data_IF_114939421307
#
_entry.id   IF_114939421307
#
_cell.length_a   1.000
_cell.length_b   1.000
_cell.length_c   1.000
_cell.angle_alpha   90.00
_cell.angle_beta   90.00
_cell.angle_gamma   90.00
#
_symmetry.space_group_name_H-M   'P 1'
#
loop_
_entity.id
_entity.type
_entity.pdbx_description
1 polymer ?
#
# COMPACT_ATOMS: atom_id res chain seq x y z
N UNK A 1 22.04 -8.12 -0.83
CA UNK A 1 22.26 -8.17 -1.98
C UNK A 1 23.72 -8.46 -2.45
N UNK A 2 24.86 -8.02 -1.69
CA UNK A 2 26.32 -8.37 -2.49
C UNK A 2 26.07 -9.92 -2.40
N UNK A 3 25.86 -10.40 -1.42
CA UNK A 3 25.93 -11.85 -1.48
C UNK A 3 25.39 -12.69 -2.43
N UNK A 4 24.13 -12.34 -3.16
CA UNK A 4 23.20 -12.73 -4.17
C UNK A 4 23.14 -12.03 -5.42
N UNK A 5 23.91 -11.07 -5.92
CA UNK A 5 24.82 -10.54 -6.97
C UNK A 5 23.31 -9.45 -7.46
N UNK A 6 22.46 -9.09 -6.50
CA UNK A 6 21.73 -8.16 -6.60
C UNK A 6 21.79 -6.46 -6.38
N UNK A 7 22.95 -6.02 -6.46
CA UNK A 7 23.32 -4.44 -6.16
C UNK A 7 22.83 -3.83 -7.29
N UNK A 8 23.33 -4.08 -8.79
CA UNK A 8 22.18 -3.46 -9.35
C UNK A 8 21.04 -3.14 -9.56
N UNK A 9 20.27 -4.20 -8.60
CA UNK A 9 18.64 -4.37 -8.89
C UNK A 9 18.46 -3.84 -7.80
N UNK A 10 18.80 -3.92 -6.40
CA UNK A 10 18.33 -3.21 -5.49
C UNK A 10 19.80 -1.86 -5.19
N UNK A 11 18.22 -0.74 -4.62
CA UNK A 11 19.06 0.74 -4.07
C UNK A 11 18.07 0.80 -2.70
N UNK A 12 19.34 0.84 -1.78
CA UNK A 12 19.08 1.64 -0.57
C UNK A 12 19.10 3.32 -0.89
N UNK A 13 17.88 3.53 -0.43
CA UNK A 13 17.79 5.41 -0.55
C UNK A 13 17.78 5.91 0.59
N UNK A 14 17.58 5.24 1.95
CA UNK A 14 17.70 5.68 3.12
C UNK A 14 15.91 6.12 3.24
N UNK A 15 16.23 7.29 4.30
CA UNK A 15 14.75 7.96 4.44
C UNK A 15 14.51 9.38 3.31
N UNK A 16 13.44 8.93 2.90
CA UNK A 16 13.00 10.01 2.17
C UNK A 16 11.84 11.09 2.73
N UNK A 17 11.62 12.42 2.77
CA UNK A 17 11.18 13.25 3.76
C UNK A 17 10.61 14.46 2.64
N UNK A 18 10.98 14.51 1.87
CA UNK A 18 10.36 15.43 0.50
C UNK A 18 9.57 14.86 -0.14
N UNK A 19 8.07 15.48 -0.01
CA UNK A 19 7.20 14.74 -0.51
C UNK A 19 7.15 14.73 -2.14
N UNK A 20 7.64 15.52 -2.78
CA UNK A 20 7.77 15.62 -4.15
C UNK A 20 8.82 14.79 -4.85
N UNK A 21 10.09 14.19 -3.82
CA UNK A 21 10.81 12.99 -4.38
C UNK A 21 10.13 11.99 -4.15
N UNK A 22 9.58 11.49 -2.74
CA UNK A 22 8.65 10.35 -2.73
C UNK A 22 7.77 10.40 -3.68
N UNK A 23 6.73 11.66 -3.90
CA UNK A 23 6.52 11.24 -5.29
C UNK A 23 6.50 10.93 -6.80
N UNK A 24 8.10 11.25 -6.57
CA UNK A 24 8.76 10.91 -7.98
C UNK A 24 8.82 9.11 -8.38
N UNK A 25 9.31 8.03 -6.69
CA UNK A 25 9.71 7.25 -6.34
C UNK A 25 8.09 6.15 -6.62
N UNK A 26 7.65 6.95 -6.02
CA UNK A 26 5.61 6.77 -6.18
C UNK A 26 5.12 6.04 -7.61
N UNK A 27 5.71 7.23 -8.44
CA UNK A 27 4.98 7.70 -9.88
C UNK A 27 6.03 6.40 -10.88
N UNK A 28 6.93 6.33 -10.80
CA UNK A 28 8.07 4.96 -11.17
C UNK A 28 7.38 4.08 -10.62
N UNK A 29 7.04 4.03 -9.49
CA UNK A 29 6.55 2.28 -8.97
C UNK A 29 5.99 1.34 -9.74
N UNK A 30 5.65 0.21 -9.80
CA UNK A 30 4.64 -0.45 -10.36
C UNK A 30 4.06 -1.18 -8.77
N UNK A 31 4.70 -1.21 -7.75
CA UNK A 31 3.70 -1.85 -6.72
C UNK A 31 4.41 -1.20 -5.36
N UNK A 32 3.49 -1.13 -4.52
CA UNK A 32 4.39 -0.54 -2.81
C UNK A 32 4.18 -2.30 -2.10
N UNK A 33 5.15 -2.39 -1.65
CA UNK A 33 5.48 -3.30 -0.71
C UNK A 33 5.62 -2.70 1.03
N UNK A 34 4.95 -3.62 1.64
CA UNK A 34 5.39 -3.05 3.70
C UNK A 34 5.36 -4.34 3.64
N UNK A 35 6.27 -4.80 4.41
CA UNK A 35 6.97 -6.09 5.44
C UNK A 35 7.09 -5.77 6.70
N UNK A 36 6.26 -5.35 7.45
CA UNK A 36 5.72 -4.99 9.11
C UNK A 36 4.75 -4.15 9.39
N UNK A 37 4.99 -3.62 10.07
CA UNK A 37 4.06 -2.32 11.20
C UNK A 37 4.23 -1.19 9.72
N UNK A 38 2.98 -0.81 9.37
CA UNK A 38 2.83 0.15 8.34
C UNK A 38 1.78 0.90 8.42
N UNK A 39 0.73 2.14 8.27
CA UNK A 39 -0.24 2.45 8.15
C UNK A 39 -0.26 3.47 7.16
N UNK A 40 -0.06 4.98 7.75
CA UNK A 40 -0.15 6.00 6.45
C UNK A 40 0.71 6.29 5.20
N UNK A 41 1.71 5.37 4.75
CA UNK A 41 2.79 4.68 4.02
C UNK A 41 2.01 3.96 2.75
N UNK A 42 1.21 3.18 3.49
CA UNK A 42 -0.35 2.87 2.20
C UNK A 42 -1.23 3.99 2.02
N UNK A 43 -1.84 4.44 2.28
CA UNK A 43 -2.31 5.57 2.00
C UNK A 43 -1.70 6.56 1.29
N UNK A 44 -0.50 6.77 1.02
CA UNK A 44 0.56 7.67 0.30
C UNK A 44 0.37 6.66 -1.08
N UNK A 45 1.07 5.33 -0.69
CA UNK A 45 1.02 4.02 -1.78
C UNK A 45 -0.44 4.26 -2.95
N UNK A 46 -1.16 4.23 -2.10
CA UNK A 46 -2.46 4.10 -2.70
C UNK A 46 -3.29 5.69 -3.32
N UNK A 47 -2.62 6.18 -2.88
CA UNK A 47 -3.32 7.86 -3.35
C UNK A 47 -2.22 8.06 -4.87
N UNK A 48 -0.87 7.28 -4.62
CA UNK A 48 -0.34 7.30 -6.71
C UNK A 48 -0.80 6.28 -7.35
N UNK A 49 -2.37 5.34 -6.94
CA UNK A 49 -2.54 3.99 -7.88
C UNK A 49 -1.92 3.22 -7.55
N UNK A 50 -1.43 2.73 -6.96
CA UNK A 50 0.20 1.48 -6.60
C UNK A 50 -1.09 0.22 -6.06
N UNK A 51 -0.71 -0.49 -6.26
CA UNK A 51 -1.28 -1.99 -5.91
C UNK A 51 -0.46 -2.39 -4.81
N UNK A 52 -0.88 -2.61 -3.64
CA UNK A 52 -0.15 -3.06 -1.99
C UNK A 52 -0.14 -4.15 -1.93
N UNK A 53 1.41 -4.64 -1.52
CA UNK A 53 1.84 -6.16 -1.48
C UNK A 53 2.02 -6.05 0.45
N UNK A 54 1.47 -6.83 1.42
CA UNK A 54 1.49 -6.26 2.56
C UNK A 54 1.42 -7.63 3.59
N UNK A 55 2.04 -7.25 4.70
CA UNK A 55 1.65 -8.44 5.65
C UNK A 55 0.79 -7.90 6.41
N UNK A 56 0.18 -8.56 7.28
CA UNK A 56 -1.06 -8.01 8.38
C UNK A 56 -0.33 -8.25 9.87
N UNK A 57 0.15 -6.97 10.48
CA UNK A 57 0.72 -7.03 11.48
C UNK A 57 0.08 -6.51 12.43
N UNK A 58 -0.79 -5.23 12.84
CA UNK A 58 -1.65 -4.54 13.16
C UNK A 58 -2.91 -4.51 13.13
N UNK A 59 -3.04 -4.81 12.65
CA UNK A 59 -4.61 -4.86 11.19
C UNK A 59 -5.09 -3.47 10.60
N UNK A 60 -4.39 -2.82 11.01
CA UNK A 60 -4.84 -1.57 10.34
C UNK A 60 -4.87 -1.45 8.84
N UNK A 61 -3.72 -2.30 8.14
CA UNK A 61 -3.49 -2.73 6.78
C UNK A 61 -4.57 -3.64 6.24
N UNK A 62 -6.06 -3.97 6.96
CA UNK A 62 -7.02 -4.35 6.45
C UNK A 62 -8.18 -3.53 6.43
N UNK A 63 -8.23 -2.57 7.48
CA UNK A 63 -8.84 -1.43 6.84
C UNK A 63 -8.23 -0.57 5.73
N UNK A 64 -7.30 -0.31 5.27
CA UNK A 64 -6.87 0.02 3.48
C UNK A 64 -6.39 -0.61 2.68
N UNK A 65 -6.44 -1.81 2.74
CA UNK A 65 -5.84 -2.93 1.61
C UNK A 65 -7.02 -4.30 1.23
N UNK A 66 -7.68 -4.23 0.75
CA UNK A 66 -8.81 -5.09 -0.07
C UNK A 66 -8.10 -5.87 -0.82
N UNK A 67 -8.11 -7.55 -0.04
CA UNK A 67 -7.39 -8.40 -0.87
C UNK A 67 -7.99 -9.10 -1.81
N UNK A 68 -6.90 -8.87 -3.24
CA UNK A 68 -6.97 -9.54 -4.10
C UNK A 68 -8.05 -8.31 -4.78
N UNK A 69 -8.23 -6.99 -4.41
CA UNK A 69 -8.68 -6.48 -5.11
C UNK A 69 -7.76 -4.55 -5.29
N UNK A 70 -7.51 -4.18 -4.03
CA UNK A 70 -6.44 -3.22 -3.86
C UNK A 70 -4.99 -3.62 -4.23
N UNK A 71 -5.05 -4.92 -3.29
CA UNK A 71 -3.21 -5.27 -2.98
C UNK A 71 -3.62 -6.69 -2.89
N UNK A 72 -2.72 -7.49 -1.94
CA UNK A 72 -2.60 -8.76 -1.49
C UNK A 72 -1.62 -9.29 -0.29
N UNK A 73 -2.05 -9.47 0.49
CA UNK A 73 -1.75 -10.17 1.74
C UNK A 73 -0.72 -11.42 1.56
N UNK A 74 0.29 -11.30 2.38
CA UNK A 74 1.45 -12.39 2.34
C UNK A 74 1.20 -12.80 3.66
N UNK A 75 2.54 -13.78 4.17
CA UNK A 75 2.60 -14.25 5.97
C UNK A 75 3.50 -13.25 6.38
N UNK A 76 3.70 -12.63 7.31
CA UNK A 76 4.60 -12.09 8.07
C UNK A 76 5.58 -12.62 8.71
N UNK A 77 6.86 -12.02 8.29
CA UNK A 77 8.31 -13.12 8.23
C UNK A 77 8.71 -13.89 6.94
N UNK A 78 7.60 -13.88 6.09
CA UNK A 78 7.77 -15.34 5.33
C UNK A 78 8.00 -14.76 4.02
N UNK A 79 9.40 -14.42 3.39
CA UNK A 79 10.15 -14.12 2.57
C UNK A 79 9.56 -15.12 0.70
N UNK A 80 9.17 -16.17 1.21
CA UNK A 80 8.84 -16.75 0.19
C UNK A 80 7.07 -17.27 0.25
N UNK A 81 6.21 -16.63 0.46
CA UNK A 81 4.76 -15.77 0.88
C UNK A 81 5.20 -14.55 0.20
N UNK A 82 5.77 -13.52 0.21
CA UNK A 82 6.54 -12.58 -0.30
C UNK A 82 6.14 -12.86 -1.71
N UNK A 83 7.16 -13.39 -2.22
CA UNK A 83 7.82 -13.86 -3.46
C UNK A 83 6.68 -14.49 -4.11
N UNK A 84 5.98 -15.41 -3.26
CA UNK A 84 4.56 -15.86 -4.28
C UNK A 84 3.45 -14.72 -4.67
N UNK A 85 3.15 -13.97 -3.65
CA UNK A 85 2.59 -12.75 -3.86
C UNK A 85 3.20 -11.62 -4.64
N UNK A 86 4.40 -11.67 -5.21
CA UNK A 86 4.73 -10.68 -6.01
C UNK A 86 4.50 -11.46 -7.61
N UNK A 87 4.99 -12.45 -7.28
CA UNK A 87 4.80 -13.38 -9.05
C UNK A 87 3.50 -13.94 -9.37
N UNK A 88 2.62 -13.96 -8.15
CA UNK A 88 0.82 -13.86 -8.44
C UNK A 88 0.72 -12.37 -9.39
N UNK A 89 0.91 -11.53 -8.84
CA UNK A 89 0.53 -10.20 -9.26
C UNK A 89 1.48 -9.96 -10.75
N UNK A 90 2.52 -10.47 -10.88
CA UNK A 90 3.37 -10.01 -12.26
C UNK A 90 3.11 -10.78 -13.10
N UNK A 91 2.51 -11.83 -12.85
CA UNK A 91 2.14 -13.32 -13.69
C UNK A 91 0.80 -11.98 -15.26
N UNK A 92 0.53 -11.10 -14.65
CA UNK A 92 -1.08 -10.35 -15.19
C UNK A 92 -0.24 -9.24 -15.25
N UNK A 93 0.19 -8.24 -15.95
CA UNK A 93 0.55 -6.63 -15.74
C UNK A 93 -0.85 -5.98 -16.00
N UNK A 94 -2.09 -6.60 -16.61
CA UNK A 94 -3.17 -5.90 -16.83
C UNK A 94 -3.94 -5.71 -14.85
N UNK A 95 -3.35 -6.97 -14.04
CA UNK A 95 -3.61 -6.93 -12.53
C UNK A 95 -3.46 -5.77 -12.13
N UNK A 96 -2.00 -5.45 -12.18
CA UNK A 96 -1.32 -4.78 -11.61
C UNK A 96 -2.28 -3.03 -11.58
N UNK A 97 -2.46 -2.93 -13.21
CA UNK A 97 -3.37 -1.76 -13.47
C UNK A 97 -4.28 -1.39 -12.76
N UNK A 98 -5.37 -2.75 -12.83
CA UNK A 98 -6.30 -2.41 -12.08
C UNK A 98 -6.32 -2.75 -10.30
N UNK A 99 -5.99 -3.57 -9.88
CA UNK A 99 -5.25 -3.27 -8.64
C UNK A 99 -4.94 -1.69 -7.90
N UNK A 100 -4.25 -1.04 -9.13
CA UNK A 100 -3.54 0.75 -8.42
C UNK A 100 -5.15 1.69 -8.49
N UNK A 101 -6.12 1.10 -9.59
CA UNK A 101 -6.90 2.22 -9.62
C UNK A 101 -8.00 2.05 -8.79
N UNK A 102 -8.29 0.75 -8.06
CA UNK A 102 -9.07 0.37 -6.82
C UNK A 102 -8.52 0.89 -5.68
N UNK A 103 -7.35 0.79 -5.33
CA UNK A 103 -6.25 1.51 -4.64
C UNK A 103 -6.45 3.02 -4.23
N UNK A 104 -6.69 3.51 -5.65
CA UNK A 104 -6.89 5.50 -5.51
C UNK A 104 -8.35 5.42 -5.68
N UNK A 105 -9.43 4.67 -5.86
CA UNK A 105 -10.85 5.15 -5.73
C UNK A 105 -11.18 4.86 -4.38
N UNK A 106 -10.34 3.61 -3.62
CA UNK A 106 -10.98 3.57 -2.26
C UNK A 106 -10.16 4.59 -1.49
N UNK A 107 -8.94 5.68 -1.69
CA UNK A 107 -8.81 6.28 -0.94
C UNK A 107 -9.80 7.60 -1.33
N UNK A 108 -9.88 7.69 -2.80
CA UNK A 108 -10.93 9.11 -2.96
C UNK A 108 -12.26 8.90 -2.35
N UNK A 109 -12.87 7.59 -2.25
CA UNK A 109 -14.22 7.75 -2.03
C UNK A 109 -14.80 7.45 -0.54
N UNK A 110 -13.77 7.01 0.28
CA UNK A 110 -13.37 6.27 1.49
C UNK A 110 -12.38 6.49 2.50
N UNK A 111 -11.52 7.05 2.45
CA UNK A 111 -10.33 7.45 3.15
C UNK A 111 -9.53 8.66 2.68
N UNK A 112 -10.55 9.51 2.47
CA UNK A 112 -10.32 11.29 2.29
C UNK A 112 -10.86 11.84 3.69
N UNK A 113 -9.96 13.10 3.63
CA UNK A 113 -10.28 13.93 4.80
C UNK A 113 -11.51 14.20 4.95
N UNK A 114 -12.46 14.18 4.05
CA UNK A 114 -13.85 14.84 4.17
C UNK A 114 -14.78 13.82 4.85
N UNK A 115 -14.48 12.19 4.19
CA UNK A 115 -15.55 11.34 4.67
C UNK A 115 -15.00 10.97 6.09
N UNK A 116 -13.76 11.15 6.52
CA UNK A 116 -13.21 10.91 7.74
C UNK A 116 -13.42 11.98 8.34
N UNK A 117 -13.94 13.01 8.45
CA UNK A 117 -14.00 14.07 9.20
C UNK A 117 -16.09 14.27 9.77
N UNK A 118 -16.57 13.42 8.21
CA UNK A 118 -18.20 13.44 8.08
C UNK A 118 -18.27 12.60 9.76
N UNK A 119 -17.94 11.34 9.39
CA UNK A 119 -18.00 10.11 10.76
C UNK A 119 -17.57 10.29 11.56
N UNK A 120 -16.51 11.23 11.71
CA UNK A 120 -16.15 11.69 13.08
C UNK A 120 -17.22 12.59 13.70
N UNK A 121 -18.14 13.54 12.94
CA UNK A 121 -19.00 14.61 13.68
C UNK A 121 -20.15 13.80 13.46
N UNK A 122 -20.42 12.99 12.59
CA UNK A 122 -21.71 12.02 12.83
C UNK A 122 -21.61 11.04 14.16
N UNK A 123 -20.78 10.44 14.61
CA UNK A 123 -20.07 9.82 16.12
C UNK A 123 -20.36 11.07 16.84
N UNK A 124 -19.55 11.85 17.40
CA UNK A 124 -19.71 12.79 18.77
C UNK A 124 -21.57 13.35 18.31
N UNK A 125 -22.05 13.50 17.42
CA UNK A 125 -24.02 14.06 17.35
C UNK A 125 -24.39 12.59 18.36
N UNK A 126 -24.01 11.34 17.99
CA UNK A 126 -24.62 10.16 18.67
C UNK A 126 -24.63 10.45 20.03
N UNK A 127 -22.98 10.48 20.56
CA UNK A 127 -22.65 10.49 21.89
C UNK A 127 -23.34 11.64 22.73
N UNK A 128 -23.51 12.90 22.05
CA UNK A 128 -24.59 13.97 22.79
C UNK A 128 -25.82 14.11 23.03
N UNK A 129 -26.25 12.67 22.14
CA UNK A 129 -27.83 13.09 22.48
C UNK A 129 -28.15 12.22 23.50
#
# INVERSE_FOLDING_TARGET
>A
AAERNLTDRIRFIGAVYNPKELGAYMNESTVYVLAGMGGLSINDAMTYGLPVVCSVCDSTERDLVTDGVSGLFFREGDAGSLSDKLNELFASPGRCTEMGRESERIIREKINIETVSERYLQAFRTFMQ
#
